data_IF_547356878480
#
_entry.id   IF_547356878480
#
_cell.length_a   1.000
_cell.length_b   1.000
_cell.length_c   1.000
_cell.angle_alpha   90.00
_cell.angle_beta   90.00
_cell.angle_gamma   90.00
#
_symmetry.space_group_name_H-M   'P 1'
#
loop_
_entity.id
_entity.type
_entity.pdbx_description
1 polymer ?
#
# COMPACT_ATOMS: atom_id res chain seq x y z
N UNK A 1 -28.58 18.10 -15.79
CA UNK A 1 -27.40 17.36 -15.98
C UNK A 1 -27.23 16.15 -15.27
N UNK A 2 -27.32 15.06 -15.68
CA UNK A 2 -27.54 13.97 -14.62
C UNK A 2 -26.07 13.63 -15.15
N UNK A 3 -24.90 13.79 -14.33
CA UNK A 3 -23.70 13.49 -14.40
C UNK A 3 -23.92 12.03 -13.96
N UNK A 4 -23.58 10.82 -15.25
CA UNK A 4 -24.02 9.52 -14.95
C UNK A 4 -21.70 8.80 -14.39
N UNK A 5 -22.23 9.18 -12.99
CA UNK A 5 -20.67 8.66 -12.27
C UNK A 5 -20.75 7.47 -11.90
N UNK A 6 -19.92 6.74 -12.72
CA UNK A 6 -20.22 5.15 -12.32
C UNK A 6 -19.57 5.12 -10.92
N UNK A 7 -20.04 4.90 -9.63
CA UNK A 7 -19.53 5.40 -8.59
C UNK A 7 -18.94 3.95 -8.54
N UNK A 8 -19.63 2.94 -9.01
CA UNK A 8 -19.23 1.65 -8.92
C UNK A 8 -18.22 0.98 -9.01
N UNK A 9 -17.81 1.62 -10.49
CA UNK A 9 -16.46 1.41 -10.89
C UNK A 9 -15.08 2.22 -10.56
N UNK A 10 -15.84 3.00 -9.26
CA UNK A 10 -14.85 4.43 -8.82
C UNK A 10 -14.34 2.88 -7.24
N UNK A 11 -15.73 2.64 -6.97
CA UNK A 11 -15.25 1.36 -5.60
C UNK A 11 -14.87 0.56 -5.90
N UNK A 12 -14.67 -0.19 -7.13
CA UNK A 12 -14.15 -1.20 -7.38
C UNK A 12 -12.43 -0.93 -7.98
N UNK A 13 -12.27 0.59 -8.44
CA UNK A 13 -10.81 0.74 -8.59
C UNK A 13 -10.25 0.82 -6.95
N UNK A 14 -10.93 1.85 -6.57
CA UNK A 14 -9.99 1.94 -4.66
C UNK A 14 -10.32 0.54 -4.18
N UNK A 15 -10.99 -0.59 -4.06
CA UNK A 15 -10.62 -1.58 -3.62
C UNK A 15 -9.75 -2.42 -4.46
N UNK A 16 -9.42 -2.51 -5.59
CA UNK A 16 -8.09 -3.36 -6.03
C UNK A 16 -6.86 -2.20 -5.91
N UNK A 17 -6.80 -1.29 -5.67
CA UNK A 17 -5.45 -0.53 -4.93
C UNK A 17 -4.88 -1.17 -4.01
N UNK A 18 -6.39 -0.91 -2.94
CA UNK A 18 -6.66 -1.49 -1.43
C UNK A 18 -5.71 -2.73 -1.11
N UNK A 19 -6.86 -3.61 -2.11
CA UNK A 19 -5.93 -5.10 -2.15
C UNK A 19 -4.67 -5.55 -2.59
N UNK A 20 -4.44 -4.26 -3.47
CA UNK A 20 -2.99 -5.01 -4.66
C UNK A 20 -2.28 -4.66 -4.00
N UNK A 21 -2.10 -3.11 -2.75
CA UNK A 21 -0.91 -2.61 -1.96
C UNK A 21 -0.79 -3.62 -0.82
N UNK A 22 -2.16 -4.26 -0.08
CA UNK A 22 -1.85 -5.33 0.84
C UNK A 22 -1.00 -6.94 0.37
N UNK A 23 -1.34 -7.15 -1.20
CA UNK A 23 -0.90 -8.33 -0.98
C UNK A 23 1.08 -8.22 -1.51
N UNK A 24 1.39 -6.91 -2.14
CA UNK A 24 2.73 -6.46 -2.18
C UNK A 24 3.19 -6.23 -1.28
N UNK A 25 2.44 -5.32 0.34
CA UNK A 25 3.31 -5.73 0.96
C UNK A 25 3.75 -6.98 2.06
N UNK A 26 3.10 -8.06 2.03
CA UNK A 26 3.45 -8.67 2.46
C UNK A 26 4.56 -9.36 1.54
N UNK A 27 5.00 -9.42 0.39
CA UNK A 27 5.94 -10.11 -0.33
C UNK A 27 7.20 -9.19 0.26
N UNK A 28 7.21 -7.86 0.23
CA UNK A 28 8.15 -6.66 0.52
C UNK A 28 8.59 -6.81 1.88
N UNK A 29 7.89 -6.87 2.80
CA UNK A 29 8.30 -6.93 4.17
C UNK A 29 9.02 -8.18 4.43
N UNK A 30 8.38 -9.53 4.09
CA UNK A 30 9.27 -11.23 3.86
C UNK A 30 10.54 -10.85 3.18
N UNK A 31 10.96 -10.19 2.67
CA UNK A 31 11.72 -8.95 1.63
C UNK A 31 13.11 -8.91 2.57
N UNK A 32 12.54 -7.76 3.18
CA UNK A 32 13.18 -6.62 3.77
C UNK A 32 13.60 -7.39 5.40
N UNK A 33 12.95 -8.44 5.69
CA UNK A 33 13.28 -9.20 7.14
C UNK A 33 14.14 -10.20 6.58
N UNK A 34 14.29 -10.68 5.49
CA UNK A 34 14.80 -11.83 4.92
C UNK A 34 16.53 -11.38 4.75
N UNK A 35 16.42 -10.27 4.54
CA UNK A 35 17.74 -9.15 3.96
C UNK A 35 18.32 -9.08 5.15
N UNK A 36 17.63 -8.08 5.91
CA UNK A 36 18.42 -7.67 7.27
C UNK A 36 18.75 -8.62 8.70
N UNK A 37 18.27 -9.63 8.66
CA UNK A 37 18.06 -10.85 9.07
C UNK A 37 19.30 -11.59 8.63
N UNK A 38 19.69 -11.38 7.42
CA UNK A 38 21.06 -12.76 6.61
C UNK A 38 22.29 -12.09 7.67
N UNK A 39 22.92 -11.32 8.21
CA UNK A 39 24.17 -11.07 8.87
C UNK A 39 23.95 -11.72 10.44
N UNK A 40 22.63 -11.97 10.73
CA UNK A 40 23.08 -11.87 12.18
C UNK A 40 21.88 -13.29 12.69
N UNK A 41 20.73 -14.13 12.02
CA UNK A 41 20.14 -15.20 11.99
C UNK A 41 20.71 -16.31 10.93
N UNK A 42 20.48 -16.11 9.77
CA UNK A 42 21.23 -17.27 8.77
C UNK A 42 22.89 -17.24 8.69
N UNK A 43 23.33 -16.12 8.95
CA UNK A 43 25.03 -16.33 8.48
C UNK A 43 25.12 -16.73 7.18
N UNK A 44 24.42 -16.00 6.22
CA UNK A 44 24.69 -16.43 5.16
C UNK A 44 25.50 -15.62 4.46
N UNK A 45 25.77 -14.51 4.93
CA UNK A 45 26.26 -13.04 4.68
C UNK A 45 26.86 -12.36 5.89
N UNK A 46 28.26 -12.34 6.40
CA UNK A 46 28.61 -11.65 7.76
C UNK A 46 29.20 -10.66 7.16
N UNK A 47 29.99 -9.63 8.41
CA UNK A 47 30.95 -9.30 8.37
C UNK A 47 30.26 -7.57 8.36
N UNK A 48 31.77 -6.84 8.29
CA UNK A 48 31.46 -5.46 8.14
C UNK A 48 30.16 -5.13 7.06
N UNK A 49 30.51 -5.13 5.83
CA UNK A 49 29.95 -4.93 4.60
C UNK A 49 27.94 -5.34 4.79
N UNK A 50 28.49 -6.80 5.38
CA UNK A 50 26.83 -7.55 5.52
C UNK A 50 25.83 -6.77 6.16
N UNK A 51 26.71 -6.18 7.32
CA UNK A 51 25.92 -5.11 8.64
C UNK A 51 25.77 -3.71 8.20
N UNK A 52 26.59 -2.83 7.33
CA UNK A 52 26.24 -1.64 6.68
C UNK A 52 25.22 -1.92 5.38
N UNK A 53 25.04 -3.16 4.76
CA UNK A 53 23.79 -3.27 3.65
C UNK A 53 22.59 -3.44 4.21
N UNK A 54 22.52 -4.47 5.64
CA UNK A 54 21.65 -4.50 6.26
C UNK A 54 20.60 -3.60 6.72
N UNK A 55 21.67 -2.21 7.78
CA UNK A 55 21.41 -1.12 7.81
C UNK A 55 20.75 -0.17 6.87
N UNK A 56 21.25 -0.14 5.50
CA UNK A 56 20.98 0.77 4.14
C UNK A 56 19.47 -0.21 4.39
N UNK A 57 19.26 -1.40 3.72
CA UNK A 57 18.16 -1.92 3.76
C UNK A 57 16.67 -1.77 4.73
N UNK A 58 16.99 -1.16 6.04
CA UNK A 58 16.16 -0.95 7.06
C UNK A 58 15.68 0.75 7.03
N UNK A 59 16.50 1.00 6.03
CA UNK A 59 16.28 2.79 5.54
C UNK A 59 15.69 2.29 4.34
N UNK A 60 15.70 1.97 3.73
CA UNK A 60 14.85 1.57 2.33
C UNK A 60 13.26 1.03 3.15
N UNK A 61 13.13 -0.28 3.38
CA UNK A 61 12.16 -0.36 4.80
C UNK A 61 10.98 0.89 4.65
N UNK A 62 11.82 1.82 5.63
CA UNK A 62 10.69 2.88 6.64
C UNK A 62 10.44 3.56 5.23
N UNK A 63 11.83 3.85 3.75
CA UNK A 63 10.74 4.36 2.89
C UNK A 63 9.69 3.62 2.16
N UNK A 64 9.36 2.56 2.04
CA UNK A 64 8.64 1.34 1.56
C UNK A 64 7.39 1.39 2.05
N UNK A 65 7.40 1.52 3.47
CA UNK A 65 6.48 1.46 4.36
C UNK A 65 5.89 2.95 4.38
N UNK A 66 6.70 3.80 4.24
CA UNK A 66 5.72 5.61 3.64
C UNK A 66 4.62 5.41 2.16
N UNK A 67 5.28 4.39 1.14
CA UNK A 67 4.74 4.51 -0.05
C UNK A 67 4.10 3.66 -0.16
N UNK A 68 3.55 2.19 0.71
CA UNK A 68 2.41 1.48 1.17
C UNK A 68 1.45 2.21 1.48
N UNK A 69 1.89 2.80 2.94
CA UNK A 69 0.71 3.83 3.05
C UNK A 69 -0.53 5.16 2.15
N UNK A 70 0.88 5.32 1.62
CA UNK A 70 0.36 6.37 0.71
C UNK A 70 -0.42 5.69 -0.64
N UNK A 71 0.10 4.99 -1.05
CA UNK A 71 -0.97 4.13 -2.08
C UNK A 71 -2.21 3.38 -2.11
N UNK A 72 -1.91 2.74 -0.48
CA UNK A 72 -3.39 2.61 0.54
C UNK A 72 -4.43 3.63 0.95
N UNK A 73 -3.67 4.63 1.22
CA UNK A 73 -5.05 5.56 1.43
C UNK A 73 -5.31 6.22 -0.01
N UNK A 74 -4.91 6.39 -0.77
CA UNK A 74 -5.40 6.36 -2.13
C UNK A 74 -6.60 6.05 -2.50
N UNK A 75 -6.29 4.76 -2.45
CA UNK A 75 -7.10 3.80 -3.04
C UNK A 75 -8.79 3.63 -2.10
N UNK A 76 -8.56 4.47 -0.10
CA UNK A 76 -9.66 4.75 0.36
C UNK A 76 -10.09 5.67 -0.21
N UNK A 77 -9.10 6.66 -0.43
CA UNK A 77 -10.10 7.99 -1.11
C UNK A 77 -11.06 8.02 -1.75
N UNK A 78 -10.57 7.18 -3.07
CA UNK A 78 -11.37 6.34 -4.17
C UNK A 78 -13.03 6.01 -3.30
N UNK A 79 -12.97 5.30 -2.51
CA UNK A 79 -14.19 4.49 -1.86
C UNK A 79 -15.04 5.52 -1.41
N UNK A 80 -14.04 6.40 -0.18
CA UNK A 80 -15.02 7.57 0.06
C UNK A 80 -15.21 8.49 -0.76
N UNK A 81 -15.07 8.84 -2.19
CA UNK A 81 -15.40 10.26 -2.79
C UNK A 81 -16.79 9.07 -3.78
N UNK A 82 -16.62 7.47 -3.72
CA UNK A 82 -17.38 6.83 -4.46
C UNK A 82 -19.21 6.92 -3.87
N UNK A 83 -18.93 6.86 -2.54
CA UNK A 83 -20.16 6.71 -1.44
C UNK A 83 -20.38 8.14 -1.28
N UNK A 84 -20.04 9.52 -1.41
CA UNK A 84 -20.20 10.57 -1.32
C UNK A 84 -21.07 11.07 -2.04
N UNK A 85 -20.79 10.67 -3.37
CA UNK A 85 -21.35 11.19 -5.01
C UNK A 85 -23.01 10.36 -5.04
N UNK A 86 -22.58 8.97 -4.14
CA UNK A 86 -23.85 8.24 -4.15
C UNK A 86 -24.53 9.06 -3.28
N UNK A 87 -24.38 9.48 -2.43
CA UNK A 87 -25.27 9.91 -1.01
C UNK A 87 -25.78 10.78 -1.31
N UNK A 88 -24.92 11.94 -2.06
CA UNK A 88 -25.82 13.43 -2.77
C UNK A 88 -26.80 13.29 -4.16
N UNK A 89 -26.63 11.92 -5.19
CA UNK A 89 -27.52 11.63 -5.76
C UNK A 89 -28.61 11.28 -5.20
N UNK A 90 -28.82 10.32 -4.32
CA UNK A 90 -29.85 10.11 -3.34
C UNK A 90 -30.59 11.22 -3.00
N UNK A 91 -30.00 12.18 -2.22
CA UNK A 91 -30.32 13.93 -1.81
C UNK A 91 -31.14 13.88 -2.79
N UNK A 92 -30.99 14.25 -3.64
CA UNK A 92 -31.58 15.18 -5.18
C UNK A 92 -32.86 14.48 -5.41
N UNK A 93 -32.88 13.19 -5.27
CA UNK A 93 -34.06 12.07 -5.83
C UNK A 93 -34.60 12.54 -4.61
N UNK A 94 -34.76 12.58 -3.29
CA UNK A 94 -35.99 13.24 -2.40
C UNK A 94 -36.50 14.78 -2.31
#
# INVERSE_FOLDING_TARGET
MTYNVDTNKIRECGNDIIRLSTELNELFTSLFERLILMPTNTKEWVGESANAFAESVKQDKLQYDRLKEAIYSEGKLLVEYADQIEAQVRKMEE
#
